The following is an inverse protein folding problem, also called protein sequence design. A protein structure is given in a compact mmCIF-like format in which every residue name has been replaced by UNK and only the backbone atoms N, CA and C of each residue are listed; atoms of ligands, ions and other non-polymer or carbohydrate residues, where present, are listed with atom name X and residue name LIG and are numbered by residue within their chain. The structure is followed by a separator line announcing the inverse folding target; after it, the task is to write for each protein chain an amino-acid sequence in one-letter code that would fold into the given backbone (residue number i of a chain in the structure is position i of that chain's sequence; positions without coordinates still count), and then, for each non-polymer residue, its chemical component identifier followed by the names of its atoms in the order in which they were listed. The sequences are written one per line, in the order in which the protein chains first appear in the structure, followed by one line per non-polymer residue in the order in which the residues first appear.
data_IF_160691868175
#
_entry.id   IF_160691868175
#
_cell.length_a   1.000
_cell.length_b   1.000
_cell.length_c   1.000
_cell.angle_alpha   90.00
_cell.angle_beta   90.00
_cell.angle_gamma   90.00
#
_symmetry.space_group_name_H-M   'P 1'
#
loop_
_entity.id
_entity.type
_entity.pdbx_description
1 polymer ?
#
# COMPACT_ATOMS: atom_id res chain seq x y z
N UNK A 1 11.74 9.23 -11.37
CA UNK A 1 12.57 10.62 -10.80
C UNK A 1 12.37 10.74 -9.24
N UNK A 2 11.31 11.40 -8.94
CA UNK A 2 10.68 11.71 -8.01
C UNK A 2 10.76 10.45 -6.62
N UNK A 3 10.32 9.30 -7.21
CA UNK A 3 10.70 8.53 -6.53
C UNK A 3 11.50 7.51 -6.54
N UNK A 4 12.18 7.87 -7.34
CA UNK A 4 13.72 7.50 -7.18
C UNK A 4 14.21 7.49 -6.29
N UNK A 5 14.19 9.12 -6.44
CA UNK A 5 15.12 9.96 -5.13
C UNK A 5 14.81 9.76 -3.71
N UNK A 6 13.15 9.41 -3.46
CA UNK A 6 12.83 9.55 -2.45
C UNK A 6 13.01 8.01 -1.62
N UNK A 7 13.28 6.89 -2.86
CA UNK A 7 13.55 5.45 -2.71
C UNK A 7 14.89 5.41 -1.90
N UNK A 8 15.64 6.58 -2.44
CA UNK A 8 17.11 6.46 -2.08
C UNK A 8 17.58 7.55 -0.90
N UNK A 9 17.25 8.27 -0.55
CA UNK A 9 17.05 9.14 0.66
C UNK A 9 16.27 8.00 1.73
N UNK A 10 14.87 7.75 1.51
CA UNK A 10 14.67 6.90 2.60
C UNK A 10 15.34 5.83 3.49
N UNK A 11 15.78 5.31 2.09
CA UNK A 11 16.64 4.05 2.60
C UNK A 11 18.47 3.91 2.96
N UNK A 12 18.64 5.63 2.59
CA UNK A 12 19.89 5.97 3.43
C UNK A 12 19.27 6.30 4.58
N UNK A 13 18.26 7.08 4.91
CA UNK A 13 17.80 7.40 6.06
C UNK A 13 17.80 5.85 7.19
N UNK A 14 16.50 5.22 6.79
CA UNK A 14 16.82 3.54 7.25
C UNK A 14 17.74 3.10 7.80
N UNK A 15 18.97 2.81 6.68
CA UNK A 15 20.30 2.30 7.00
C UNK A 15 21.05 3.02 8.34
N UNK A 16 21.10 4.10 8.43
CA UNK A 16 21.29 5.17 9.04
C UNK A 16 20.74 4.86 10.35
N UNK A 17 19.54 4.55 10.56
CA UNK A 17 18.66 4.36 11.80
C UNK A 17 18.42 2.73 12.22
N UNK A 18 18.87 2.32 11.48
CA UNK A 18 18.93 0.74 11.55
C UNK A 18 19.34 -0.32 13.27
N UNK A 19 20.23 0.49 13.90
CA UNK A 19 20.88 0.13 15.02
C UNK A 19 19.62 0.93 16.62
N UNK A 20 18.62 1.78 15.78
CA UNK A 20 18.02 2.38 16.90
C UNK A 20 16.54 1.21 16.83
N UNK A 21 15.77 1.50 17.87
CA UNK A 21 15.11 0.12 17.90
C UNK A 21 13.68 -0.27 17.59
N UNK A 22 13.71 -1.70 17.00
CA UNK A 22 12.59 -1.59 16.40
C UNK A 22 11.73 -1.11 16.57
N UNK A 23 10.48 -0.89 15.90
CA UNK A 23 8.97 -0.57 16.48
C UNK A 23 8.68 -2.11 16.36
N UNK A 24 9.09 -3.28 16.12
CA UNK A 24 8.34 -4.51 15.67
C UNK A 24 8.95 -4.92 16.97
N UNK A 25 8.34 -5.61 17.68
CA UNK A 25 9.06 -6.12 19.38
C UNK A 25 8.43 -7.79 19.34
N UNK A 26 9.35 -9.33 19.97
CA UNK A 26 9.20 -10.42 19.88
C UNK A 26 8.04 -10.49 19.82
N UNK A 27 6.51 -9.95 20.42
CA UNK A 27 5.51 -10.41 20.53
C UNK A 27 4.87 -9.76 19.58
N UNK A 28 4.89 -8.53 18.76
CA UNK A 28 4.15 -7.98 17.26
C UNK A 28 4.62 -8.62 15.86
N UNK A 29 5.99 -9.02 16.15
CA UNK A 29 6.94 -9.39 14.72
C UNK A 29 5.63 -10.78 13.77
N UNK A 30 5.40 -11.79 14.72
CA UNK A 30 4.51 -13.00 14.65
C UNK A 30 3.18 -12.41 13.74
N UNK A 31 2.44 -11.91 15.02
CA UNK A 31 1.31 -11.54 14.47
C UNK A 31 1.36 -10.80 12.79
N UNK A 32 2.27 -9.60 12.96
CA UNK A 32 2.38 -9.04 11.77
C UNK A 32 2.80 -9.68 10.74
N UNK A 33 3.55 -10.88 10.73
CA UNK A 33 3.93 -12.09 9.28
C UNK A 33 2.76 -12.77 9.22
N UNK A 34 2.09 -13.22 10.09
CA UNK A 34 0.34 -13.51 10.10
C UNK A 34 -0.07 -13.28 9.64
N UNK A 35 -0.57 -11.71 9.49
CA UNK A 35 -1.36 -10.91 8.42
C UNK A 35 -0.89 -10.68 7.62
N UNK A 36 0.29 -10.44 7.01
CA UNK A 36 1.41 -10.54 5.93
C UNK A 36 0.60 -11.73 4.71
N UNK A 37 0.87 -12.84 5.87
CA UNK A 37 0.64 -14.30 4.71
C UNK A 37 -0.69 -14.24 4.24
N UNK A 38 -1.64 -13.78 5.37
CA UNK A 38 -3.33 -14.47 4.72
C UNK A 38 -3.40 -13.37 3.92
N UNK A 39 -2.84 -11.99 3.33
CA UNK A 39 -2.96 -11.07 2.45
C UNK A 39 -2.72 -11.49 1.53
N UNK A 40 -1.06 -11.89 1.56
CA UNK A 40 -0.50 -12.33 0.03
C UNK A 40 -1.37 -13.65 -0.37
N UNK A 41 -2.08 -14.74 0.27
CA UNK A 41 -3.07 -15.65 0.30
C UNK A 41 -4.26 -15.27 -0.42
N UNK A 42 -4.70 -14.06 0.38
CA UNK A 42 -6.33 -13.37 -0.32
C UNK A 42 -6.03 -12.33 -1.45
N UNK A 43 -4.20 -12.21 -1.84
CA UNK A 43 -4.21 -11.50 -2.92
C UNK A 43 -4.02 -12.64 -4.30
N UNK A 44 -3.73 -13.54 -4.02
CA UNK A 44 -3.22 -14.79 -4.59
C UNK A 44 -5.09 -15.23 -4.90
N UNK A 45 -5.39 -15.46 -4.26
CA UNK A 45 -6.57 -15.99 -4.23
C UNK A 45 -8.04 -15.44 -5.17
N UNK A 46 -7.55 -14.27 -4.85
CA UNK A 46 -8.59 -13.10 -5.41
C UNK A 46 -7.92 -12.70 -7.11
N UNK A 47 -6.75 -12.74 -7.04
CA UNK A 47 -6.02 -12.81 -8.41
C UNK A 47 -6.32 -14.11 -9.49
N UNK A 48 -6.17 -15.30 -8.78
CA UNK A 48 -6.59 -16.50 -9.68
C UNK A 48 -8.55 -16.23 -9.85
N UNK A 49 -8.94 -16.72 -8.57
CA UNK A 49 -10.43 -15.98 -8.92
C UNK A 49 -11.12 -15.32 -10.03
N UNK A 50 -10.33 -14.01 -10.13
CA UNK A 50 -10.97 -12.91 -10.84
C UNK A 50 -10.54 -13.36 -12.50
N UNK A 51 -9.30 -14.12 -12.63
CA UNK A 51 -8.50 -14.51 -14.14
C UNK A 51 -9.74 -15.75 -14.30
N UNK A 52 -9.93 -16.54 -13.72
CA UNK A 52 -11.11 -17.72 -13.80
C UNK A 52 -12.36 -16.85 -14.25
N UNK A 53 -13.15 -15.97 -13.45
CA UNK A 53 -14.18 -15.61 -14.06
C UNK A 53 -14.11 -14.47 -15.17
N UNK A 54 -13.13 -14.44 -15.58
CA UNK A 54 -12.67 -13.66 -17.19
C UNK A 54 -13.16 -12.06 -16.88
N UNK A 55 -12.57 -11.75 -15.47
CA UNK A 55 -12.76 -10.30 -15.06
C UNK A 55 -11.43 -9.83 -14.78
N UNK A 56 -10.06 -9.93 -15.95
CA UNK A 56 -9.13 -9.89 -15.27
C UNK A 56 -8.78 -8.63 -15.49
N UNK A 57 -9.18 -7.74 -16.28
CA UNK A 57 -8.95 -6.28 -15.63
C UNK A 57 -9.45 -5.34 -14.12
N UNK A 58 -10.23 -6.36 -13.54
CA UNK A 58 -10.07 -6.14 -11.53
C UNK A 58 -9.29 -6.51 -11.45
N UNK A 59 -8.08 -6.94 -11.23
CA UNK A 59 -7.07 -7.90 -10.59
C UNK A 59 -6.37 -6.44 -10.10
N UNK A 60 -5.92 -5.30 -10.59
CA UNK A 60 -5.35 -4.73 -10.20
C UNK A 60 -6.14 -4.15 -8.78
N UNK A 61 -6.77 -3.72 -9.05
CA UNK A 61 -8.17 -2.71 -7.86
C UNK A 61 -8.38 -3.95 -6.54
N UNK A 62 -8.60 -5.45 -6.89
CA UNK A 62 -7.98 -6.12 -5.92
C UNK A 62 -7.25 -6.02 -5.18
N UNK A 63 -5.89 -6.36 -6.34
CA UNK A 63 -4.18 -5.42 -5.21
C UNK A 63 -4.42 -4.53 -4.52
N UNK A 64 -4.92 -3.58 -5.46
CA UNK A 64 -5.00 -1.98 -4.72
C UNK A 64 -5.72 -1.91 -3.14
N UNK A 65 -6.88 -2.88 -3.13
CA UNK A 65 -7.67 -2.71 -2.08
C UNK A 65 -7.03 -3.63 -0.89
N UNK A 66 -6.00 -4.83 -1.08
CA UNK A 66 -5.34 -5.43 -0.37
C UNK A 66 -4.17 -4.76 0.45
N UNK A 67 -3.79 -3.86 -0.69
CA UNK A 67 -2.43 -3.09 -0.11
C UNK A 67 -2.84 -1.98 0.62
N UNK A 68 -3.91 -1.31 0.09
CA UNK A 68 -4.63 -0.63 1.59
C UNK A 68 -4.68 -0.43 3.04
N UNK A 69 -5.82 -2.34 2.94
CA UNK A 69 -5.81 -2.45 3.77
C UNK A 69 -4.54 -3.46 4.81
N UNK A 70 -3.69 -3.39 4.31
CA UNK A 70 -2.42 -3.82 4.77
C UNK A 70 -1.47 -2.34 5.87
N UNK A 71 -1.88 -1.51 5.08
CA UNK A 71 -1.48 -0.39 5.39
C UNK A 71 -2.16 -0.04 6.67
N UNK A 72 -3.27 -0.24 7.04
CA UNK A 72 -3.82 -0.09 8.64
C UNK A 72 -3.06 -0.48 9.58
N UNK A 73 -2.58 -2.14 9.56
CA UNK A 73 -2.07 -3.03 10.52
C UNK A 73 -0.67 -1.99 10.98
N UNK A 74 -0.25 -1.48 9.68
CA UNK A 74 1.52 -0.69 9.81
C UNK A 74 1.43 0.70 10.94
N UNK A 75 -0.29 1.33 10.42
CA UNK A 75 -0.40 2.47 11.54
C UNK A 75 0.31 2.59 12.82
N UNK A 76 -0.41 1.46 13.62
CA UNK A 76 -0.17 1.66 14.96
C UNK A 76 1.15 0.68 15.37
N UNK A 77 1.80 0.04 14.52
CA UNK A 77 3.39 -0.93 14.45
C UNK A 77 4.40 0.04 14.22
N UNK A 78 4.24 1.53 13.26
CA UNK A 78 4.92 2.16 13.15
C UNK A 78 4.69 3.45 14.43
N UNK A 79 3.85 3.63 15.37
CA UNK A 79 3.48 5.20 15.79
C UNK A 79 3.42 6.23 15.45
N UNK A 80 2.62 5.73 13.86
CA UNK A 80 2.71 6.81 12.61
C UNK A 80 1.27 7.10 12.18
N UNK A 81 0.21 7.47 13.20
CA UNK A 81 -1.29 7.91 12.53
C UNK A 81 -1.76 8.58 11.37
N UNK A 82 -0.32 9.07 10.84
CA UNK A 82 -0.64 9.52 9.39
C UNK A 82 -0.48 8.36 8.02
N UNK A 83 0.32 7.58 8.55
CA UNK A 83 -0.35 6.14 7.59
C UNK A 83 -1.47 5.54 7.45
N UNK A 84 -2.14 5.88 8.61
CA UNK A 84 -3.56 5.37 8.42
C UNK A 84 -4.53 6.15 7.77
N UNK A 85 -4.23 7.56 7.19
CA UNK A 85 -4.55 8.29 6.29
C UNK A 85 -4.32 7.88 4.82
N UNK A 86 -3.66 7.43 4.71
CA UNK A 86 -3.04 7.25 3.46
C UNK A 86 -3.27 5.57 2.90
N UNK A 87 -3.74 4.98 4.14
CA UNK A 87 -4.01 3.72 3.96
C UNK A 87 -5.61 3.48 3.43
N UNK A 88 -6.57 4.67 4.05
CA UNK A 88 -7.83 4.98 3.69
C UNK A 88 -7.90 5.37 2.35
N UNK A 89 -6.52 6.54 2.04
CA UNK A 89 -6.64 7.14 0.81
C UNK A 89 -6.74 5.74 -0.22
N UNK A 90 -5.45 5.46 -0.16
CA UNK A 90 -5.57 3.69 -1.27
C UNK A 90 -6.42 3.42 -1.37
N UNK A 91 -7.24 2.40 -0.66
CA UNK A 91 -8.37 1.78 0.09
C UNK A 91 -9.28 2.28 -0.91
N UNK A 92 -9.56 3.43 -0.85
CA UNK A 92 -10.81 4.49 -1.63
C UNK A 92 -10.51 5.24 -3.11
N UNK A 93 -9.34 4.72 -3.16
CA UNK A 93 -9.02 5.11 -4.56
C UNK A 93 -9.31 3.65 -5.26
N UNK A 94 -9.08 2.49 -4.52
CA UNK A 94 -9.15 1.20 -5.24
C UNK A 94 -10.67 0.88 -5.14
N UNK A 95 -11.43 1.66 -4.54
CA UNK A 95 -12.94 1.05 -4.38
C UNK A 95 -13.36 2.40 -5.61
N UNK A 96 -13.28 3.28 -5.42
CA UNK A 96 -13.78 4.58 -6.84
C UNK A 96 -13.06 4.36 -7.82
N UNK A 97 -11.75 4.05 -7.60
CA UNK A 97 -11.15 4.22 -9.22
C UNK A 97 -11.85 2.50 -10.44
N UNK A 98 -12.32 1.94 -9.91
CA UNK A 98 -13.27 0.70 -10.22
C UNK A 98 -14.51 1.47 -10.77
N UNK A 99 -15.22 2.08 -10.04
CA UNK A 99 -16.34 2.49 -10.21
C UNK A 99 -16.50 4.03 -11.60
N UNK A 100 -15.15 4.62 -11.53
CA UNK A 100 -14.64 5.17 -12.41
C UNK A 100 -14.70 5.15 -13.72
N UNK A 101 -13.76 3.86 -13.60
CA UNK A 101 -13.02 3.48 -14.61
C UNK A 101 -14.30 2.63 -15.70
N UNK A 102 -15.61 1.81 -14.85
CA UNK A 102 -16.54 1.46 -15.33
C UNK A 102 -17.48 2.52 -16.06
N UNK A 103 -17.78 3.75 -15.39
CA UNK A 103 -18.40 4.89 -15.75
C UNK A 103 -18.05 5.83 -16.53
N UNK A 104 -16.65 5.34 -17.16
CA UNK A 104 -16.23 6.38 -18.18
C UNK A 104 -15.50 5.63 -19.54
N UNK A 105 -16.37 4.56 -19.36
CA UNK A 105 -15.03 3.24 -20.22
C UNK A 105 -13.73 2.63 -20.80
N UNK A 106 -12.71 3.39 -19.44
CA UNK A 106 -11.42 3.69 -19.10
C UNK A 106 -10.88 2.09 -18.70
N UNK A 107 -9.60 1.85 -18.81
CA UNK A 107 -9.18 0.57 -18.48
C UNK A 107 -8.83 0.97 -16.82
N UNK A 108 -9.44 -0.02 -15.87
CA UNK A 108 -9.14 0.26 -14.71
C UNK A 108 -8.28 -0.25 -14.25
N UNK A 109 -7.33 -1.11 -14.82
CA UNK A 109 -5.41 -0.66 -14.11
C UNK A 109 -5.15 0.28 -14.50
N UNK A 110 -5.48 1.37 -15.35
CA UNK A 110 -4.49 2.90 -15.72
C UNK A 110 -5.42 3.62 -14.67
N UNK A 111 -6.97 3.45 -14.12
CA UNK A 111 -7.37 4.39 -13.27
C UNK A 111 -6.83 4.10 -11.77
N UNK A 112 -6.83 2.73 -11.94
CA UNK A 112 -6.81 1.98 -10.15
C UNK A 112 -4.96 2.26 -10.14
N UNK A 113 -3.91 2.20 -11.21
CA UNK A 113 -2.82 2.21 -10.78
C UNK A 113 -2.26 3.81 -10.94
N UNK A 114 -2.76 4.90 -11.36
CA UNK A 114 -2.29 5.55 -11.58
C UNK A 114 -2.97 6.67 -9.75
N UNK A 115 -3.82 6.17 -9.42
CA UNK A 115 -4.44 7.07 -8.62
C UNK A 115 -3.70 6.26 -7.27
N UNK A 116 -3.24 5.09 -6.92
CA UNK A 116 -2.59 4.26 -6.38
C UNK A 116 -1.56 4.90 -6.04
N UNK A 117 -0.52 4.65 -7.38
CA UNK A 117 1.01 5.14 -7.57
C UNK A 117 0.95 6.94 -6.63
N UNK A 118 0.20 7.42 -7.36
CA UNK A 118 0.17 8.92 -7.06
C UNK A 118 -0.13 9.29 -5.13
N UNK A 119 -0.89 8.42 -4.73
CA UNK A 119 -1.16 8.48 -3.39
C UNK A 119 -0.61 7.64 -2.68
N UNK A 120 0.44 6.59 -3.28
CA UNK A 120 1.78 6.15 -2.56
C UNK A 120 2.73 6.65 -3.26
N UNK A 121 3.06 7.41 -3.62
CA UNK A 121 4.02 8.73 -3.57
C UNK A 121 3.93 9.98 -2.93
N UNK A 122 2.72 10.48 -2.67
CA UNK A 122 2.59 11.40 -1.51
C UNK A 122 3.09 11.35 -0.28
N UNK A 123 2.20 10.03 -0.09
CA UNK A 123 2.69 9.07 1.24
C UNK A 123 4.47 8.99 1.89
N UNK A 124 4.48 8.60 0.59
CA UNK A 124 6.65 8.23 0.54
C UNK A 124 7.25 9.82 0.44
N UNK A 125 6.41 10.86 0.14
CA UNK A 125 7.21 12.46 0.02
C UNK A 125 6.67 12.54 1.69
N UNK A 126 5.72 12.69 2.51
CA UNK A 126 5.52 12.92 3.82
C UNK A 126 5.86 12.26 4.81
N UNK A 127 6.25 10.61 4.34
CA UNK A 127 6.87 10.03 5.30
C UNK A 127 9.11 11.06 5.52
N UNK A 128 9.24 11.41 4.20
CA UNK A 128 10.24 11.94 4.03
C UNK A 128 10.68 12.83 4.57
N UNK A 129 9.87 13.64 4.55
CA UNK A 129 9.83 14.99 5.07
C UNK A 129 9.61 14.86 6.51
N UNK A 130 9.04 14.11 6.97
CA UNK A 130 8.96 13.83 8.51
C UNK A 130 10.31 13.21 8.96
N UNK A 131 10.76 12.50 7.93
CA UNK A 131 11.85 11.80 8.77
C UNK A 131 13.35 12.95 8.88
N UNK A 132 13.18 13.65 8.17
CA UNK A 132 14.35 14.76 8.47
C UNK A 132 13.78 16.23 9.01
N UNK A 133 12.71 16.10 9.46
CA UNK A 133 12.03 17.45 10.74
C UNK A 133 12.51 16.93 12.10
#
# INVERSE_FOLDING_TARGET
MLSLAAAIVGGIVTARTWGEGSSVDERTGPVFGVIVLIEVVLCAAGAIWLRRAGRTPLVPAWIALIVGLHFFPLAPLLRYPALAIWAALVTLVALVGVAVARRFDLAPSAVVGAGAGMALLAGAATALVHALT
#
